data_IF_036071115287
#
_entry.id   IF_036071115287
#
_cell.length_a   1.000
_cell.length_b   1.000
_cell.length_c   1.000
_cell.angle_alpha   90.00
_cell.angle_beta   90.00
_cell.angle_gamma   90.00
#
_symmetry.space_group_name_H-M   'P 1'
#
loop_
_entity.id
_entity.type
_entity.pdbx_description
1 polymer ?
#
# COMPACT_ATOMS: atom_id res chain seq x y z
N UNK A 1 1.78 -2.71 -22.18
CA UNK A 1 1.42 -1.58 -21.01
C UNK A 1 0.63 -2.83 -20.14
N UNK A 2 0.81 -2.59 -18.69
CA UNK A 2 0.11 -3.64 -18.23
C UNK A 2 -1.26 -2.32 -17.59
N UNK A 3 -2.61 -3.21 -17.68
CA UNK A 3 -3.59 -2.31 -17.05
C UNK A 3 -3.59 -3.22 -15.31
N UNK A 4 -4.25 -2.23 -14.32
CA UNK A 4 -4.49 -2.40 -12.82
C UNK A 4 -5.79 -2.00 -13.07
N UNK A 5 -6.62 -2.87 -11.71
CA UNK A 5 -7.66 -1.76 -11.57
C UNK A 5 -7.75 -2.27 -9.68
N UNK A 6 -7.69 -1.36 -8.72
CA UNK A 6 -8.06 -1.44 -7.63
C UNK A 6 -9.93 -1.07 -6.97
N UNK A 7 -10.37 -2.16 -6.74
CA UNK A 7 -11.70 -2.16 -6.45
C UNK A 7 -11.98 -2.83 -4.71
N UNK A 8 -13.35 -2.46 -4.44
CA UNK A 8 -13.87 -2.81 -3.64
C UNK A 8 -14.51 -4.43 -3.66
N UNK A 9 -15.09 -4.87 -4.62
CA UNK A 9 -15.23 -6.23 -5.30
C UNK A 9 -16.44 -5.94 -5.22
N UNK A 10 -17.53 -5.52 -4.85
CA UNK A 10 -18.92 -5.55 -4.22
C UNK A 10 -19.76 -5.55 -5.50
N UNK A 11 -18.81 -4.83 -6.73
CA UNK A 11 -20.01 -4.85 -7.99
C UNK A 11 -19.41 -5.81 -9.04
N UNK A 12 -18.29 -7.16 -8.79
CA UNK A 12 -17.53 -7.73 -9.74
C UNK A 12 -18.80 -9.09 -9.79
N UNK A 13 -19.10 -9.30 -11.49
CA UNK A 13 -19.86 -9.97 -11.69
C UNK A 13 -19.31 -10.69 -13.06
N UNK A 14 -19.87 -11.54 -13.59
CA UNK A 14 -19.29 -12.63 -14.60
C UNK A 14 -18.91 -11.80 -15.75
N UNK A 15 -19.74 -10.78 -15.82
CA UNK A 15 -19.52 -9.78 -17.38
C UNK A 15 -18.32 -8.91 -17.21
N UNK A 16 -18.13 -8.36 -15.72
CA UNK A 16 -16.25 -7.71 -15.16
C UNK A 16 -15.56 -8.69 -15.61
N UNK A 17 -15.49 -9.97 -14.93
CA UNK A 17 -14.72 -11.01 -15.46
C UNK A 17 -14.16 -10.95 -16.65
N UNK A 18 -15.25 -11.32 -17.15
CA UNK A 18 -14.49 -11.42 -19.10
C UNK A 18 -14.10 -10.25 -19.24
N UNK A 19 -14.39 -8.76 -18.92
CA UNK A 19 -13.84 -7.68 -19.22
C UNK A 19 -12.49 -7.58 -18.76
N UNK A 20 -12.15 -8.17 -17.96
CA UNK A 20 -10.81 -8.31 -17.16
C UNK A 20 -10.03 -9.32 -17.97
N UNK A 21 -10.48 -10.35 -18.40
CA UNK A 21 -9.55 -11.37 -19.46
C UNK A 21 -9.28 -10.48 -20.49
N UNK A 22 -10.89 -10.33 -20.89
CA UNK A 22 -10.71 -9.51 -22.72
C UNK A 22 -9.45 -8.47 -22.48
N UNK A 23 -8.97 -7.65 -21.38
CA UNK A 23 -8.41 -6.51 -21.47
C UNK A 23 -7.17 -6.73 -20.69
N UNK A 24 -6.96 -8.10 -20.40
CA UNK A 24 -5.48 -8.36 -19.71
C UNK A 24 -5.28 -7.72 -18.18
N UNK A 25 -6.53 -7.54 -18.05
CA UNK A 25 -6.47 -6.35 -16.22
C UNK A 25 -6.27 -7.28 -15.06
N UNK A 26 -5.14 -6.35 -14.56
CA UNK A 26 -4.72 -7.10 -13.12
C UNK A 26 -5.71 -6.94 -12.00
N UNK A 27 -6.55 -7.28 -11.33
CA UNK A 27 -7.18 -6.66 -10.65
C UNK A 27 -6.67 -6.70 -9.28
N UNK A 28 -6.44 -5.62 -8.25
CA UNK A 28 -6.59 -5.63 -7.11
C UNK A 28 -8.08 -5.26 -5.86
N UNK A 29 -7.86 -6.11 -5.26
CA UNK A 29 -9.39 -6.30 -4.30
C UNK A 29 -9.40 -5.43 -3.16
N UNK A 30 -9.75 -4.81 -2.37
CA UNK A 30 -9.57 -4.09 -0.87
C UNK A 30 -10.47 -5.09 0.02
N UNK A 31 -9.83 -6.20 0.97
CA UNK A 31 -11.01 -6.35 1.82
C UNK A 31 -9.95 -6.98 2.93
N UNK A 32 -10.31 -6.15 4.21
CA UNK A 32 -9.56 -6.30 5.73
C UNK A 32 -9.63 -7.35 6.90
N UNK A 33 -10.34 -8.86 6.14
CA UNK A 33 -10.48 -9.67 6.87
C UNK A 33 -11.74 -10.28 7.21
N UNK A 34 -12.22 -10.91 8.21
CA UNK A 34 -13.14 -11.55 8.80
C UNK A 34 -14.41 -10.15 8.99
N UNK A 35 -15.61 -10.45 8.55
CA UNK A 35 -17.24 -9.89 8.29
C UNK A 35 -16.54 -8.61 9.20
N UNK A 36 -16.49 -9.13 11.24
CA UNK A 36 -16.68 -7.94 11.74
C UNK A 36 -15.23 -6.78 11.79
N UNK A 37 -14.47 -7.28 11.40
CA UNK A 37 -12.90 -6.57 10.95
C UNK A 37 -13.52 -5.63 9.57
N UNK A 38 -13.82 -6.14 8.81
CA UNK A 38 -14.15 -5.54 7.66
C UNK A 38 -15.40 -4.78 7.35
N UNK A 39 -16.43 -5.29 8.12
CA UNK A 39 -18.04 -4.32 8.70
C UNK A 39 -17.71 -3.18 9.25
N UNK A 40 -16.61 -3.13 10.78
CA UNK A 40 -16.65 -1.91 11.28
C UNK A 40 -16.14 -0.45 10.30
N UNK A 41 -15.48 -0.63 9.43
CA UNK A 41 -14.50 0.34 8.72
C UNK A 41 -15.85 0.38 7.09
N UNK A 42 -15.84 -0.94 6.64
CA UNK A 42 -16.15 -0.54 4.85
C UNK A 42 -17.67 -0.54 5.16
N UNK A 43 -18.70 0.53 5.24
CA UNK A 43 -19.61 0.80 5.28
C UNK A 43 -20.38 1.44 3.75
N UNK A 44 -21.76 0.70 3.59
CA UNK A 44 -21.78 1.75 2.65
C UNK A 44 -22.36 3.28 3.09
N UNK A 45 -23.19 4.23 2.13
CA UNK A 45 -23.81 5.15 3.29
C UNK A 45 -25.02 4.86 3.69
N UNK A 46 -25.20 3.74 3.99
CA UNK A 46 -26.37 3.53 4.61
C UNK A 46 -26.04 3.11 5.98
N UNK A 47 -24.93 2.88 6.10
CA UNK A 47 -24.56 2.19 7.56
C UNK A 47 -24.20 0.32 7.59
N UNK A 48 -25.01 -0.27 6.43
CA UNK A 48 -24.67 -1.92 5.87
C UNK A 48 -23.06 -2.31 5.49
N UNK A 49 -22.72 -3.26 6.13
CA UNK A 49 -21.38 -3.70 5.95
C UNK A 49 -21.09 -4.07 4.44
N UNK A 50 -20.18 -4.42 3.88
CA UNK A 50 -20.11 -4.15 2.63
C UNK A 50 -19.01 -5.94 2.37
N UNK A 51 -18.82 -6.41 3.20
CA UNK A 51 -17.85 -7.93 3.38
C UNK A 51 -18.64 -9.21 2.66
N UNK A 52 -20.05 -8.92 2.65
CA UNK A 52 -20.96 -10.16 2.18
C UNK A 52 -20.68 -10.09 0.78
N UNK A 53 -20.45 -9.45 -0.13
CA UNK A 53 -20.81 -8.54 -1.22
C UNK A 53 -19.50 -8.31 -1.64
N UNK A 54 -18.26 -7.99 -0.93
CA UNK A 54 -17.10 -8.24 -1.18
C UNK A 54 -16.75 -10.02 -1.69
N UNK A 55 -17.13 -10.84 -0.93
CA UNK A 55 -16.97 -12.21 -0.36
C UNK A 55 -17.78 -12.73 -1.86
N UNK A 56 -18.95 -12.16 -2.45
CA UNK A 56 -19.45 -12.64 -3.84
C UNK A 56 -18.29 -12.03 -5.30
N UNK A 57 -18.08 -10.88 -5.14
CA UNK A 57 -17.09 -11.08 -5.92
C UNK A 57 -15.92 -11.15 -6.12
N UNK A 58 -15.28 -12.05 -4.58
CA UNK A 58 -14.18 -12.81 -4.87
C UNK A 58 -14.40 -14.12 -5.59
N UNK A 59 -15.56 -14.82 -4.88
CA UNK A 59 -15.87 -15.84 -5.42
C UNK A 59 -16.17 -16.14 -7.33
N UNK A 60 -16.82 -14.51 -7.51
CA UNK A 60 -16.77 -14.53 -9.19
C UNK A 60 -15.53 -14.28 -9.87
N UNK A 61 -14.61 -13.67 -9.10
CA UNK A 61 -13.27 -13.71 -9.81
C UNK A 61 -12.65 -15.45 -9.78
N UNK A 62 -12.54 -16.17 -8.52
CA UNK A 62 -12.26 -17.36 -8.49
C UNK A 62 -12.66 -18.12 -9.41
N UNK A 63 -13.72 -18.20 -9.73
CA UNK A 63 -14.64 -18.92 -10.42
C UNK A 63 -15.10 -18.81 -12.04
N UNK A 64 -14.20 -17.84 -12.79
CA UNK A 64 -13.51 -17.08 -13.61
C UNK A 64 -12.72 -17.33 -13.42
N UNK A 65 -11.74 -17.82 -13.38
CA UNK A 65 -10.12 -17.72 -12.89
C UNK A 65 -9.50 -16.49 -13.36
N UNK A 66 -9.97 -15.53 -12.50
CA UNK A 66 -9.32 -13.88 -12.75
C UNK A 66 -8.18 -14.04 -11.38
N UNK A 67 -7.10 -13.62 -11.85
CA UNK A 67 -5.84 -13.52 -10.82
C UNK A 67 -6.31 -12.10 -10.16
N UNK A 68 -6.15 -12.14 -8.92
CA UNK A 68 -6.36 -10.52 -7.74
C UNK A 68 -5.28 -11.19 -7.19
N UNK A 69 -4.82 -10.11 -6.35
CA UNK A 69 -4.39 -9.77 -5.08
C UNK A 69 -5.30 -8.65 -4.44
N UNK A 70 -5.23 -9.15 -3.09
CA UNK A 70 -5.18 -7.86 -1.94
C UNK A 70 -4.59 -7.18 -1.42
N UNK A 71 -5.78 -5.71 -0.63
CA UNK A 71 -5.13 -4.89 -0.15
C UNK A 71 -5.86 -5.15 0.87
N UNK A 72 -5.20 -5.06 2.25
CA UNK A 72 -6.12 -5.03 3.83
C UNK A 72 -5.34 -4.05 4.54
N UNK A 73 -6.42 -2.91 5.15
CA UNK A 73 -6.52 -2.27 6.20
C UNK A 73 -6.07 -2.92 7.26
N UNK A 74 -4.87 -2.45 8.26
CA UNK A 74 -4.94 -2.98 9.26
C UNK A 74 -5.12 -2.04 10.52
N UNK A 75 -5.43 -2.03 11.32
CA UNK A 75 -6.38 -1.42 12.23
C UNK A 75 -5.89 -2.25 13.88
N UNK A 76 -5.97 -1.60 15.11
CA UNK A 76 -5.44 -2.26 16.05
C UNK A 76 -6.13 -3.60 16.16
N UNK A 77 -7.52 -3.36 16.44
CA UNK A 77 -8.88 -4.54 16.60
C UNK A 77 -8.21 -5.38 15.62
N UNK A 78 -8.10 -5.75 14.26
CA UNK A 78 -6.91 -6.84 13.66
C UNK A 78 -5.97 -6.93 13.66
N UNK A 79 -5.02 -6.59 14.45
CA UNK A 79 -4.25 -7.54 14.80
C UNK A 79 -4.32 -8.28 16.03
N UNK A 80 -5.23 -7.82 17.17
CA UNK A 80 -5.84 -8.99 18.03
C UNK A 80 -5.59 -10.39 17.61
N UNK A 81 -6.07 -10.50 16.10
CA UNK A 81 -6.33 -12.02 15.61
C UNK A 81 -5.44 -12.25 14.94
N UNK A 82 -4.59 -12.18 14.50
CA UNK A 82 -3.36 -12.79 13.76
C UNK A 82 -3.81 -14.26 13.10
N UNK A 83 -4.03 -15.22 13.84
CA UNK A 83 -4.61 -16.42 13.24
C UNK A 83 -5.67 -16.80 12.81
N UNK A 84 -6.62 -15.52 12.73
CA UNK A 84 -7.55 -15.66 12.49
C UNK A 84 -8.25 -14.81 11.35
N UNK A 85 -7.02 -13.34 10.54
CA UNK A 85 -6.84 -12.51 9.83
C UNK A 85 -6.32 -14.10 8.32
N UNK A 86 -5.24 -14.85 9.24
CA UNK A 86 -4.46 -16.05 8.51
C UNK A 86 -5.25 -16.79 7.45
N UNK A 87 -6.19 -17.39 8.92
CA UNK A 87 -6.78 -18.52 8.17
C UNK A 87 -8.01 -17.66 7.21
N UNK A 88 -8.78 -16.93 7.47
CA UNK A 88 -9.39 -15.82 6.57
C UNK A 88 -8.73 -16.05 4.55
N UNK A 89 -7.20 -15.35 5.13
CA UNK A 89 -7.07 -14.90 3.13
C UNK A 89 -6.93 -16.65 2.91
N UNK A 90 -6.19 -17.46 3.78
CA UNK A 90 -6.17 -18.92 3.01
C UNK A 90 -7.39 -19.37 2.48
N UNK A 91 -8.20 -19.52 3.86
CA UNK A 91 -9.41 -20.21 2.95
C UNK A 91 -10.30 -19.87 2.44
N UNK A 92 -10.08 -18.74 2.07
CA UNK A 92 -10.85 -17.84 0.63
C UNK A 92 -10.16 -17.79 -0.52
N UNK A 93 -8.84 -18.41 -0.67
CA UNK A 93 -7.70 -18.48 -1.68
C UNK A 93 -7.53 -17.47 -2.12
N UNK A 94 -6.98 -16.17 -0.91
CA UNK A 94 -6.51 -14.95 -1.69
C UNK A 94 -4.84 -14.98 -0.83
N UNK A 95 -4.31 -15.21 -2.04
CA UNK A 95 -2.94 -15.60 -1.61
C UNK A 95 -1.85 -14.22 -2.04
N UNK A 96 -1.95 -13.71 -2.51
CA UNK A 96 -1.19 -12.01 -2.74
C UNK A 96 -1.71 -11.23 -1.91
N UNK A 97 -1.43 -10.67 -0.79
CA UNK A 97 -1.71 -9.52 0.17
C UNK A 97 -0.95 -8.61 0.89
N UNK A 98 -1.16 -7.42 0.53
CA UNK A 98 -0.65 -6.52 0.87
C UNK A 98 -1.18 -5.71 2.19
N UNK A 99 -0.89 -5.48 3.21
CA UNK A 99 -1.03 -4.92 4.55
C UNK A 99 -0.53 -3.33 4.52
N UNK A 100 -1.73 -2.60 4.82
CA UNK A 100 -1.37 -1.09 4.77
C UNK A 100 -2.10 -1.11 6.21
N UNK A 101 -1.32 -0.24 6.96
CA UNK A 101 -1.49 0.29 8.16
C UNK A 101 -2.54 1.66 8.04
N UNK A 102 -3.52 1.47 9.20
CA UNK A 102 -4.29 2.58 9.28
C UNK A 102 -3.04 4.14 9.20
N UNK A 103 -3.50 4.63 8.39
CA UNK A 103 -2.77 5.65 8.09
C UNK A 103 -3.67 7.15 8.71
N UNK A 104 -2.59 8.18 9.39
CA UNK A 104 -3.70 9.43 9.60
C UNK A 104 -3.15 10.28 8.12
N UNK A 105 -4.51 10.75 7.30
CA UNK A 105 -4.75 10.72 6.07
C UNK A 105 -6.13 11.96 5.81
N UNK A 106 -6.03 13.01 5.10
CA UNK A 106 -7.04 13.59 5.04
C UNK A 106 -7.38 14.42 6.00
N UNK A 107 -9.07 14.10 6.09
CA UNK A 107 -10.21 14.03 7.39
C UNK A 107 -9.76 13.24 8.40
N UNK A 108 -8.98 12.09 8.19
CA UNK A 108 -8.45 11.15 9.36
C UNK A 108 -7.43 11.56 10.35
N UNK A 109 -7.69 12.41 11.18
CA UNK A 109 -6.57 13.05 12.22
C UNK A 109 -5.44 11.94 12.93
N UNK A 110 -6.31 11.47 13.60
CA UNK A 110 -5.79 9.98 14.51
C UNK A 110 -5.64 8.86 13.83
N UNK A 111 -5.09 7.89 14.07
CA UNK A 111 -4.87 6.46 14.13
C UNK A 111 -4.76 5.45 15.14
N UNK A 112 -5.27 4.10 14.79
CA UNK A 112 -5.16 3.29 15.98
C UNK A 112 -4.10 3.11 15.88
N UNK A 113 -2.94 3.10 15.24
CA UNK A 113 -2.15 2.14 14.72
C UNK A 113 -0.35 2.76 14.77
N UNK A 114 -0.23 3.63 16.69
CA UNK A 114 0.60 4.67 17.07
C UNK A 114 1.19 4.26 17.92
N UNK A 115 2.22 4.47 18.03
CA UNK A 115 3.79 4.05 19.01
C UNK A 115 4.28 3.19 19.02
N UNK A 116 5.23 2.71 19.78
CA UNK A 116 5.76 1.46 20.44
C UNK A 116 5.47 0.24 19.94
N UNK A 117 4.29 0.25 21.33
CA UNK A 117 3.34 -0.74 21.37
C UNK A 117 2.79 -1.09 20.11
N UNK A 118 2.43 -0.44 19.41
CA UNK A 118 1.42 -0.80 18.23
C UNK A 118 2.72 -1.16 17.17
N UNK A 119 4.03 -0.81 17.26
CA UNK A 119 4.72 -1.45 16.61
C UNK A 119 5.25 -2.85 16.67
N UNK A 120 5.28 -3.20 18.03
CA UNK A 120 5.13 -4.40 18.56
C UNK A 120 4.59 -5.58 18.25
N UNK A 121 3.40 -4.85 18.44
CA UNK A 121 1.84 -5.92 17.83
C UNK A 121 2.21 -5.98 16.63
N UNK A 122 2.16 -4.99 15.78
CA UNK A 122 2.76 -5.15 14.11
C UNK A 122 3.92 -6.51 14.06
N UNK A 123 4.72 -6.10 14.76
CA UNK A 123 6.16 -7.26 14.13
C UNK A 123 5.61 -8.93 14.65
N UNK A 124 4.62 -8.88 15.55
CA UNK A 124 4.18 -10.20 16.36
C UNK A 124 3.02 -10.93 15.05
N UNK A 125 2.19 -9.79 15.26
CA UNK A 125 1.43 -10.37 13.77
C UNK A 125 2.10 -11.11 12.56
N UNK A 126 3.26 -10.11 11.88
CA UNK A 126 3.62 -9.96 10.80
C UNK A 126 4.54 -11.70 10.83
N UNK A 127 5.04 -11.92 12.16
CA UNK A 127 6.07 -13.22 12.47
C UNK A 127 4.59 -14.31 12.74
N UNK A 128 3.13 -14.31 13.11
CA UNK A 128 2.10 -15.56 13.36
C UNK A 128 2.36 -15.99 11.43
N UNK A 129 1.44 -14.38 11.11
CA UNK A 129 1.62 -15.13 9.60
C UNK A 129 2.75 -15.47 8.85
N UNK A 130 3.61 -15.55 9.01
CA UNK A 130 4.56 -15.83 8.48
C UNK A 130 4.97 -17.43 9.02
N UNK A 131 4.79 -17.67 10.23
CA UNK A 131 4.85 -19.01 10.82
C UNK A 131 3.37 -19.54 10.28
N UNK A 132 2.17 -19.14 10.28
CA UNK A 132 1.37 -20.37 10.40
C UNK A 132 1.21 -20.22 8.42
N UNK A 133 1.92 -19.52 7.80
CA UNK A 133 1.93 -19.83 6.33
C UNK A 133 3.16 -21.23 6.32
N UNK A 134 3.95 -21.38 6.66
CA UNK A 134 5.14 -22.25 7.11
C UNK A 134 4.34 -23.67 7.23
N UNK A 135 3.32 -23.44 8.77
CA UNK A 135 2.82 -24.74 8.99
C UNK A 135 2.10 -25.62 8.27
N UNK A 136 0.99 -24.55 7.10
CA UNK A 136 0.24 -24.87 6.12
C UNK A 136 0.40 -25.41 4.79
N UNK A 137 1.89 -25.04 4.90
CA UNK A 137 2.38 -24.88 3.73
C UNK A 137 1.74 -24.58 2.52
N UNK A 138 0.83 -23.33 2.96
CA UNK A 138 0.40 -22.21 1.94
C UNK A 138 0.78 -21.10 2.02
N UNK A 139 1.25 -20.35 0.75
CA UNK A 139 2.15 -19.26 1.31
C UNK A 139 1.47 -18.45 0.87
N UNK A 140 1.08 -17.89 1.94
CA UNK A 140 1.01 -16.27 1.93
C UNK A 140 1.67 -15.31 1.23
N UNK A 141 1.66 -14.63 0.26
CA UNK A 141 2.73 -14.17 -0.37
C UNK A 141 2.49 -12.39 0.62
N UNK A 142 3.11 -11.79 1.45
CA UNK A 142 2.98 -10.76 1.73
C UNK A 142 4.04 -9.66 0.94
N UNK A 143 3.21 -8.60 0.32
CA UNK A 143 3.82 -7.56 -0.65
C UNK A 143 5.09 -7.04 0.15
N UNK A 144 4.91 -6.77 1.48
CA UNK A 144 5.99 -6.02 2.26
C UNK A 144 7.26 -6.92 2.35
N UNK A 145 7.21 -8.21 2.56
CA UNK A 145 8.02 -9.56 2.46
C UNK A 145 8.57 -9.40 0.97
N UNK A 146 7.81 -9.96 0.21
CA UNK A 146 8.46 -9.96 -1.44
C UNK A 146 9.42 -8.93 -2.06
N UNK A 147 8.78 -7.25 -1.95
CA UNK A 147 9.59 -6.29 -2.47
C UNK A 147 10.81 -6.60 -1.89
N UNK A 148 10.92 -6.66 -0.25
CA UNK A 148 12.09 -6.52 0.12
C UNK A 148 13.27 -7.98 0.01
N UNK A 149 12.56 -9.15 -0.41
CA UNK A 149 13.23 -10.17 -0.89
C UNK A 149 13.82 -9.87 -2.21
N UNK A 150 12.76 -9.35 -3.26
CA UNK A 150 12.93 -9.17 -4.61
C UNK A 150 14.45 -7.97 -4.24
N UNK A 151 14.52 -7.40 -3.85
CA UNK A 151 15.54 -6.03 -3.45
C UNK A 151 17.30 -7.19 -3.13
N UNK A 152 16.81 -8.11 -2.26
CA UNK A 152 18.16 -8.56 -1.84
C UNK A 152 18.72 -9.41 -2.96
N UNK A 153 17.81 -10.08 -3.78
CA UNK A 153 18.06 -11.45 -4.58
C UNK A 153 18.74 -11.28 -5.73
N UNK A 154 17.86 -9.80 -6.43
CA UNK A 154 18.61 -8.99 -6.73
C UNK A 154 19.94 -7.94 -6.52
N UNK A 155 20.48 -8.74 -5.59
CA UNK A 155 21.44 -7.63 -4.98
C UNK A 155 21.32 -5.76 -5.28
N UNK A 156 19.77 -5.58 -5.02
CA UNK A 156 19.53 -4.01 -5.49
C UNK A 156 19.07 -3.29 -4.15
N UNK A 157 19.33 -2.10 -4.73
CA UNK A 157 19.10 -0.91 -3.75
C UNK A 157 18.37 0.29 -4.05
N UNK A 158 17.97 0.82 -3.64
CA UNK A 158 16.92 1.62 -3.60
C UNK A 158 17.31 2.71 -4.05
N UNK A 159 17.58 4.30 -4.72
CA UNK A 159 17.75 5.74 -4.27
C UNK A 159 16.98 6.59 -4.25
N UNK A 160 15.28 6.16 -5.35
CA UNK A 160 14.50 6.93 -4.96
C UNK A 160 13.04 5.81 -5.40
N UNK A 161 11.90 6.16 -4.86
CA UNK A 161 10.85 5.55 -5.32
C UNK A 161 9.60 6.55 -6.23
N UNK A 162 8.97 5.33 -6.61
CA UNK A 162 7.98 6.20 -7.57
C UNK A 162 6.89 7.39 -7.01
N UNK A 163 6.49 7.47 -5.46
CA UNK A 163 6.42 8.55 -4.66
C UNK A 163 7.02 9.64 -4.62
N UNK A 164 8.71 9.29 -4.78
CA UNK A 164 8.88 10.63 -4.61
C UNK A 164 10.01 11.03 -5.87
N UNK A 165 9.24 10.69 -7.07
CA UNK A 165 10.30 10.73 -8.29
C UNK A 165 9.22 11.63 -9.32
N UNK A 166 9.41 12.74 -9.88
CA UNK A 166 8.51 13.30 -10.53
C UNK A 166 8.07 12.71 -11.73
N UNK A 167 6.77 12.69 -12.20
CA UNK A 167 5.88 11.94 -12.95
C UNK A 167 6.68 10.60 -13.52
N UNK A 168 6.83 9.76 -12.19
CA UNK A 168 6.59 7.86 -12.08
C UNK A 168 5.36 8.15 -11.89
N UNK A 169 4.69 8.96 -10.72
CA UNK A 169 3.10 8.60 -11.50
C UNK A 169 2.41 9.51 -11.76
N UNK A 170 1.67 10.15 -12.33
CA UNK A 170 0.56 10.32 -13.14
C UNK A 170 -0.50 10.05 -12.30
N UNK A 171 -1.18 11.56 -11.35
CA UNK A 171 -2.26 11.16 -10.99
C UNK A 171 -3.64 12.28 -12.00
N UNK A 172 -4.32 11.78 -11.99
CA UNK A 172 -5.17 12.42 -13.06
C UNK A 172 -6.44 12.30 -12.30
N UNK A 173 -7.91 13.91 -11.85
CA UNK A 173 -9.12 13.14 -11.77
C UNK A 173 -10.31 13.35 -12.90
N UNK A 174 -10.91 13.29 -12.40
CA UNK A 174 -12.60 13.79 -13.15
C UNK A 174 -12.66 14.97 -14.06
N UNK A 175 -11.77 15.48 -13.94
CA UNK A 175 -12.09 16.90 -14.22
C UNK A 175 -10.81 17.19 -15.09
N UNK A 176 -9.89 16.48 -15.33
CA UNK A 176 -8.52 16.36 -15.93
C UNK A 176 -7.38 17.28 -15.12
N UNK A 177 -7.66 17.63 -13.74
CA UNK A 177 -6.87 17.89 -12.80
C UNK A 177 -5.52 17.08 -12.52
N UNK A 178 -4.22 17.32 -12.72
CA UNK A 178 -3.34 16.60 -12.38
C UNK A 178 -2.34 16.55 -11.12
N UNK A 179 -1.86 15.99 -10.57
CA UNK A 179 -0.50 16.11 -9.85
C UNK A 179 0.40 14.77 -10.17
N UNK A 180 1.46 15.19 -9.26
CA UNK A 180 2.74 14.05 -9.47
C UNK A 180 2.64 13.41 -8.11
N UNK A 181 3.87 12.65 -7.69
CA UNK A 181 4.43 11.93 -6.57
C UNK A 181 2.98 10.75 -5.55
N UNK A 182 2.52 11.03 -4.92
CA UNK A 182 1.49 10.51 -4.13
C UNK A 182 0.25 10.66 -4.36
N UNK A 183 -0.34 10.06 -5.16
CA UNK A 183 -1.72 10.26 -5.45
C UNK A 183 -2.99 10.81 -4.57
N UNK A 184 -2.58 10.22 -3.35
CA UNK A 184 -2.81 10.91 -1.82
C UNK A 184 -3.21 12.29 -2.16
N UNK A 185 -2.32 13.31 -2.72
CA UNK A 185 -1.93 14.59 -2.56
C UNK A 185 -2.96 15.11 -3.93
N UNK A 186 -2.90 14.73 -4.90
CA UNK A 186 -4.13 15.59 -6.04
C UNK A 186 -5.18 16.02 -5.36
N UNK A 187 -5.91 15.56 -4.27
CA UNK A 187 -7.07 16.90 -3.57
C UNK A 187 -7.01 17.18 -2.89
N UNK A 188 -5.62 17.44 -2.53
CA UNK A 188 -5.70 18.47 -1.09
C UNK A 188 -5.16 19.61 -1.29
N UNK A 189 -5.16 20.28 -0.18
CA UNK A 189 -4.79 21.74 0.18
C UNK A 189 -3.91 21.69 1.66
N UNK A 190 -3.29 22.84 1.44
CA UNK A 190 -2.58 23.37 2.88
C UNK A 190 -2.32 24.51 3.16
N UNK A 191 -2.26 25.55 4.27
CA UNK A 191 -0.95 26.55 4.41
C UNK A 191 0.12 27.02 3.49
N UNK A 192 0.50 25.59 3.90
CA UNK A 192 2.34 25.33 3.55
C UNK A 192 2.33 25.76 2.10
N UNK A 193 1.64 24.74 1.03
CA UNK A 193 2.01 24.41 -0.25
C UNK A 193 0.87 24.77 -0.96
N UNK A 194 -0.08 25.78 -0.28
CA UNK A 194 -1.32 25.44 -1.18
C UNK A 194 -2.20 24.37 -1.53
N UNK A 195 -2.36 24.29 -2.93
CA UNK A 195 -2.74 23.02 -3.73
C UNK A 195 -1.81 22.26 -3.89
N UNK A 196 -2.29 20.89 -4.29
CA UNK A 196 -0.67 20.05 -5.27
C UNK A 196 -1.70 19.70 -6.41
N UNK A 197 -2.13 20.46 -6.64
CA UNK A 197 -2.93 20.02 -8.41
C UNK A 197 -1.92 21.31 -8.99
N UNK A 198 -1.59 20.47 -9.88
CA UNK A 198 -0.71 20.87 -10.49
C UNK A 198 -1.14 22.01 -12.02
N UNK A 199 -2.20 21.26 -11.99
CA UNK A 199 -2.62 22.09 -13.49
C UNK A 199 -3.84 21.01 -14.31
N UNK A 200 -4.77 21.66 -15.24
CA UNK A 200 -5.37 20.95 -15.64
C UNK A 200 -4.74 20.17 -17.22
N UNK A 201 -5.07 19.06 -17.55
CA UNK A 201 -4.59 18.53 -18.59
C UNK A 201 -4.84 18.75 -19.97
N UNK A 202 -5.89 19.48 -19.86
CA UNK A 202 -6.05 20.37 -21.48
C UNK A 202 -5.94 21.96 -21.92
N UNK A 203 -5.36 22.78 -20.83
CA UNK A 203 -4.78 23.68 -20.39
C UNK A 203 -3.41 24.06 -20.22
N UNK A 204 -2.46 22.86 -19.85
CA UNK A 204 -1.19 22.65 -19.24
C UNK A 204 -0.29 21.56 -19.93
N UNK A 205 0.94 21.74 -20.29
CA UNK A 205 1.42 20.35 -20.76
C UNK A 205 2.19 20.07 -19.19
N UNK A 206 2.32 18.69 -19.44
CA UNK A 206 3.25 18.16 -18.15
C UNK A 206 4.63 18.77 -18.12
N UNK A 207 5.04 19.11 -19.46
CA UNK A 207 6.63 19.91 -19.41
C UNK A 207 6.40 21.10 -18.80
N UNK A 208 5.65 22.12 -19.22
CA UNK A 208 5.47 23.17 -18.48
C UNK A 208 5.18 23.14 -17.25
N UNK A 209 4.52 22.42 -16.41
CA UNK A 209 4.01 22.54 -15.11
C UNK A 209 5.19 22.27 -14.76
N UNK A 210 6.39 21.82 -14.73
CA UNK A 210 7.84 21.64 -14.59
C UNK A 210 8.50 23.29 -14.37
N UNK A 211 7.91 23.83 -14.73
CA UNK A 211 8.03 25.41 -14.86
C UNK A 211 7.38 26.32 -13.48
N UNK A 212 6.30 25.45 -13.22
CA UNK A 212 5.62 26.38 -12.17
C UNK A 212 6.15 26.53 -10.59
N UNK A 213 6.04 27.54 -9.60
CA UNK A 213 6.45 28.05 -8.46
C UNK A 213 5.50 26.76 -7.89
N UNK A 214 4.63 26.64 -7.89
CA UNK A 214 4.71 25.27 -6.93
C UNK A 214 5.31 23.64 -7.43
N UNK A 215 5.54 23.70 -8.69
CA UNK A 215 6.25 22.45 -8.73
C UNK A 215 7.41 22.65 -8.28
N UNK A 216 7.82 23.64 -8.54
CA UNK A 216 9.67 23.67 -8.20
C UNK A 216 9.75 24.03 -6.44
N UNK A 217 8.72 24.41 -5.64
CA UNK A 217 8.49 24.19 -4.66
C UNK A 217 8.57 22.98 -3.82
N UNK A 218 7.34 22.07 -4.44
CA UNK A 218 6.67 20.82 -3.74
C UNK A 218 8.21 20.19 -4.31
N UNK A 219 8.66 19.57 -5.27
CA UNK A 219 10.08 19.19 -5.50
C UNK A 219 11.50 19.59 -4.98
N UNK A 220 11.30 20.86 -4.38
CA UNK A 220 12.56 20.99 -3.38
C UNK A 220 12.23 20.57 -1.82
N UNK A 221 11.43 20.41 -1.54
CA UNK A 221 10.99 19.64 0.09
C UNK A 221 10.87 18.03 -0.43
N UNK A 222 10.09 17.77 -1.49
CA UNK A 222 10.43 16.77 -1.17
C UNK A 222 11.94 15.60 -1.74
N UNK A 223 12.95 16.53 -2.62
CA UNK A 223 13.88 16.05 -2.59
C UNK A 223 14.68 16.19 -1.12
N UNK A 224 14.46 17.53 -0.72
CA UNK A 224 15.18 17.39 0.86
C UNK A 224 14.73 16.26 1.34
N UNK A 225 13.40 16.01 2.00
CA UNK A 225 13.00 15.09 2.56
C UNK A 225 13.31 13.88 2.03
N UNK A 226 13.60 13.04 0.53
CA UNK A 226 14.59 11.72 0.61
C UNK A 226 16.30 12.01 1.07
N UNK A 227 16.90 13.59 0.75
CA UNK A 227 18.17 13.25 0.83
C UNK A 227 18.17 13.14 2.50
N UNK A 228 16.99 13.65 3.34
CA UNK A 228 17.12 13.58 5.16
C UNK A 228 17.38 12.46 5.01
N UNK A 229 16.67 11.20 4.31
CA UNK A 229 16.51 9.88 4.62
C UNK A 229 17.56 8.98 4.28
N UNK A 230 17.88 9.37 2.96
CA UNK A 230 19.62 8.97 2.52
C UNK A 230 20.58 9.05 3.49
N UNK A 231 20.50 9.80 4.02
CA UNK A 231 21.79 10.52 5.05
C UNK A 231 21.74 10.14 6.60
N UNK A 232 20.64 9.70 6.77
CA UNK A 232 20.47 9.30 8.71
C UNK A 232 19.54 7.95 8.69
N UNK A 233 18.79 6.87 7.49
CA UNK A 233 18.61 5.55 7.80
C UNK A 233 19.06 4.48 6.69
N UNK A 234 19.24 4.06 7.63
CA UNK A 234 19.66 2.74 7.91
C UNK A 234 19.14 1.42 6.75
N UNK A 235 17.44 1.93 6.65
CA UNK A 235 16.35 1.08 5.74
C UNK A 235 16.15 1.69 4.16
N UNK A 236 17.19 3.02 4.01
CA UNK A 236 16.73 3.82 3.02
C UNK A 236 16.99 3.07 1.22
N UNK A 237 18.25 1.61 1.38
CA UNK A 237 18.13 1.08 0.49
C UNK A 237 17.04 0.33 0.09
N UNK A 238 15.97 0.08 0.93
CA UNK A 238 14.73 -0.72 0.93
C UNK A 238 13.42 0.06 0.77
N UNK A 239 14.00 1.59 0.80
CA UNK A 239 12.66 2.46 1.07
C UNK A 239 12.66 3.34 -0.09
N UNK A 240 13.56 3.87 -0.60
CA UNK A 240 14.11 4.88 -1.76
C UNK A 240 13.38 6.46 -0.87
N UNK A 241 13.65 7.15 0.49
CA UNK A 241 13.10 7.69 0.44
C UNK A 241 11.49 8.26 1.37
N UNK A 242 10.80 6.72 1.50
CA UNK A 242 9.57 7.09 1.57
C UNK A 242 8.32 8.31 0.85
N UNK A 243 7.30 7.98 1.70
CA UNK A 243 6.03 8.72 0.77
C UNK A 243 6.00 10.62 0.91
N UNK A 244 5.89 11.19 0.09
CA UNK A 244 5.38 12.21 0.41
C UNK A 244 4.08 12.76 1.64
N UNK A 245 2.88 12.08 0.61
CA UNK A 245 2.03 12.27 1.60
C UNK A 245 2.19 11.83 2.48
N UNK A 246 2.72 10.94 3.25
CA UNK A 246 2.49 10.50 4.81
C UNK A 246 3.57 10.94 5.28
N UNK A 247 4.63 11.76 4.95
CA UNK A 247 5.61 13.10 5.74
C UNK A 247 4.92 14.01 6.16
N UNK A 248 3.96 14.92 4.35
CA UNK A 248 2.89 16.07 4.99
C UNK A 248 2.17 15.30 6.05
N UNK A 249 1.64 14.64 6.05
CA UNK A 249 -0.28 13.90 6.85
C UNK A 249 0.75 14.52 8.23
N UNK A 250 1.82 13.28 8.41
CA UNK A 250 2.60 13.75 9.83
C UNK A 250 3.08 14.24 10.57
N UNK A 251 3.75 15.28 9.42
CA UNK A 251 4.66 16.28 9.66
C UNK A 251 4.77 18.04 9.23
N UNK A 252 3.85 17.49 8.38
CA UNK A 252 3.09 19.30 7.96
C UNK A 252 3.69 19.84 7.00
N UNK A 253 4.94 18.39 6.46
CA UNK A 253 5.29 19.02 5.54
C UNK A 253 6.37 17.59 4.68
N UNK A 254 6.50 17.89 3.36
CA UNK A 254 7.44 16.70 2.47
C UNK A 254 8.82 17.06 3.03
N UNK A 255 8.99 17.86 3.37
CA UNK A 255 11.17 18.21 3.70
C UNK A 255 11.16 17.31 5.07
N UNK A 256 10.57 15.77 5.16
CA UNK A 256 10.66 15.57 6.71
C UNK A 256 11.36 13.71 6.10
N UNK A 257 12.15 13.33 7.29
CA UNK A 257 12.70 11.89 7.11
C UNK A 257 11.47 10.91 7.51
N UNK A 258 11.57 10.25 8.81
CA UNK A 258 10.86 9.08 9.12
C UNK A 258 9.25 9.77 9.46
N UNK A 259 8.57 8.25 9.03
CA UNK A 259 7.15 8.61 9.51
C UNK A 259 6.93 7.02 9.95
N UNK A 260 5.50 7.38 10.53
CA UNK A 260 5.23 6.12 10.99
C UNK A 260 4.84 4.88 10.01
N UNK A 261 4.36 5.49 9.22
CA UNK A 261 4.33 5.10 7.65
C UNK A 261 5.35 4.00 7.09
N UNK A 262 6.61 4.16 7.30
CA UNK A 262 8.03 3.96 6.57
C UNK A 262 8.03 3.12 7.78
N UNK A 263 7.84 3.03 9.21
CA UNK A 263 8.04 2.43 10.28
C UNK A 263 7.31 1.26 9.97
N UNK A 264 5.82 1.01 9.69
CA UNK A 264 5.06 -0.09 9.53
C UNK A 264 4.98 -0.79 8.27
N UNK A 265 5.54 0.04 6.98
CA UNK A 265 5.21 0.11 5.77
C UNK A 265 6.96 -0.91 4.89
N UNK A 266 8.36 -0.56 5.87
CA UNK A 266 8.88 -1.19 5.64
C UNK A 266 10.05 -1.59 7.23
N UNK A 267 10.54 -0.74 7.83
CA UNK A 267 11.30 -1.08 8.70
C UNK A 267 11.06 -2.19 9.39
N UNK A 268 9.62 -2.19 9.85
CA UNK A 268 9.18 -3.85 10.42
C UNK A 268 9.62 -4.74 10.21
N UNK A 269 8.90 -5.02 8.48
CA UNK A 269 8.76 -5.90 7.47
C UNK A 269 10.37 -6.28 7.54
N UNK A 270 11.02 -5.61 6.92
CA UNK A 270 13.04 -5.57 7.19
C UNK A 270 13.37 -6.61 8.24
N UNK A 271 13.32 -5.80 9.29
CA UNK A 271 13.19 -6.79 10.47
C UNK A 271 12.75 -8.20 10.33
N UNK A 272 11.92 -8.22 10.97
CA UNK A 272 11.04 -9.56 10.45
C UNK A 272 11.66 -10.52 9.48
N UNK A 273 12.11 -10.02 8.42
CA UNK A 273 12.16 -11.39 7.84
C UNK A 273 13.78 -11.28 7.73
N UNK A 274 15.03 -10.85 8.33
CA UNK A 274 16.01 -10.35 8.67
C UNK A 274 16.54 -11.16 9.92
N UNK A 275 15.13 -11.17 11.03
CA UNK A 275 15.73 -12.17 12.27
C UNK A 275 15.13 -13.62 11.85
N UNK A 276 14.29 -13.95 10.48
CA UNK A 276 13.93 -15.36 9.95
C UNK A 276 14.82 -15.80 9.27
N UNK A 277 15.54 -14.88 8.68
CA UNK A 277 16.86 -15.84 8.13
C UNK A 277 17.86 -15.75 9.29
N UNK A 278 18.17 -15.16 9.64
CA UNK A 278 18.97 -15.66 11.16
C UNK A 278 18.63 -16.91 11.55
N UNK A 279 17.69 -17.15 12.35
CA UNK A 279 17.03 -18.50 12.80
C UNK A 279 17.19 -19.81 11.86
N UNK A 280 17.46 -19.90 10.61
CA UNK A 280 18.34 -20.98 9.52
C UNK A 280 17.57 -21.15 7.95
N UNK A 281 17.97 -21.87 7.29
CA UNK A 281 17.35 -21.15 5.92
C UNK A 281 16.69 -21.28 5.51
N UNK A 282 16.17 -20.25 4.30
CA UNK A 282 14.66 -20.44 4.14
C UNK A 282 14.05 -21.81 3.72
N UNK A 283 12.55 -21.51 4.00
CA UNK A 283 11.70 -22.50 3.09
C UNK A 283 12.40 -22.81 1.44
N UNK A 284 12.08 -23.78 0.94
CA UNK A 284 12.70 -24.00 -0.45
C UNK A 284 11.76 -22.61 -1.18
N UNK A 285 12.29 -22.36 -2.23
CA UNK A 285 12.12 -20.89 -2.81
C UNK A 285 10.45 -21.56 -3.56
N UNK A 286 9.49 -20.01 -3.56
CA UNK A 286 8.27 -20.65 -3.86
C UNK A 286 8.59 -19.73 -5.20
N UNK A 287 9.18 -20.88 -6.01
CA UNK A 287 8.45 -20.74 -7.56
C UNK A 287 7.42 -21.46 -8.23
N UNK A 288 6.49 -21.32 -8.60
CA UNK A 288 5.74 -21.40 -9.62
C UNK A 288 5.74 -20.58 -10.86
N UNK A 289 5.82 -21.60 -12.05
CA UNK A 289 6.50 -21.04 -13.59
C UNK A 289 5.09 -19.62 -13.70
#
# INVERSE_FOLDING_TARGET
FTQHVQTNATLINDAWCDCFHRNRIVVGISVDGPEEIHDAHRRFRNGRGSHALAMKGIEALHRNDVPFHSISVLTADAMEQPERMYRFFRDHGINDVGFNVEEQEGIHTSSSMQGSEMEAKYRDFLRAFWRLSEQDGYPVVLREFDQVITLIQGNQRMTQNELNRPFSILSVDWQGNFSTFDPELLSVASDRYGTFNLGNLKDLSLVESTQTDQFRRLMKDMSSGVDSCHSSCDYFGFCGGGNGSNKFWEHGTLASSETNACRFGTKIPVQVLLERFEEGPPLTPVSPN
#
